data_IF_989299640181
#
_entry.id   IF_989299640181
#
_cell.length_a   1.000
_cell.length_b   1.000
_cell.length_c   1.000
_cell.angle_alpha   90.00
_cell.angle_beta   90.00
_cell.angle_gamma   90.00
#
_symmetry.space_group_name_H-M   'P 1'
#
loop_
_entity.id
_entity.type
_entity.pdbx_description
1 polymer ?
#
# COMPACT_ATOMS: atom_id res chain seq x y z
N UNK A 1 -1.77 -15.40 14.49
CA UNK A 1 -0.40 -15.30 14.26
C UNK A 1 -0.49 -14.73 13.23
N UNK A 2 0.07 -13.36 13.58
CA UNK A 2 -0.03 -12.02 12.27
C UNK A 2 1.29 -12.40 11.55
N UNK A 3 1.98 -12.53 10.25
CA UNK A 3 3.21 -12.59 9.96
C UNK A 3 3.87 -11.49 9.77
N UNK A 4 4.92 -11.36 10.92
CA UNK A 4 5.37 -10.12 10.76
C UNK A 4 5.96 -9.89 9.60
N UNK A 5 5.97 -8.97 8.95
CA UNK A 5 6.76 -8.33 7.62
C UNK A 5 8.13 -8.35 7.74
N UNK A 6 8.75 -9.52 7.02
CA UNK A 6 9.71 -9.77 7.40
C UNK A 6 10.77 -8.69 7.03
N UNK A 7 10.66 -7.39 6.22
CA UNK A 7 11.21 -6.37 5.74
C UNK A 7 10.44 -4.83 6.15
N UNK A 8 11.08 -4.03 6.96
CA UNK A 8 10.50 -2.57 6.94
C UNK A 8 10.28 -2.21 5.68
N UNK A 9 9.26 -1.20 5.81
CA UNK A 9 8.88 -0.35 4.15
C UNK A 9 10.03 0.79 3.90
N UNK A 10 10.64 0.92 4.69
CA UNK A 10 12.07 1.67 4.51
C UNK A 10 13.29 0.91 3.71
N UNK A 11 13.34 -0.01 4.04
CA UNK A 11 14.61 -1.04 3.58
C UNK A 11 13.85 -1.54 2.14
N UNK A 12 12.66 -1.87 1.81
CA UNK A 12 11.93 -1.96 0.34
C UNK A 12 12.24 -0.68 -0.32
N UNK A 13 12.11 0.57 0.01
CA UNK A 13 12.39 1.78 -0.36
C UNK A 13 13.65 1.72 -0.80
N UNK A 14 14.20 1.85 -0.17
CA UNK A 14 15.86 1.67 0.05
C UNK A 14 16.59 0.73 -0.99
N UNK A 15 16.14 -0.77 -1.07
CA UNK A 15 16.58 -1.58 -2.18
C UNK A 15 15.92 -1.31 -3.68
N UNK A 16 14.54 -0.37 -3.21
CA UNK A 16 14.26 -0.49 -4.88
C UNK A 16 14.99 0.91 -5.11
N UNK A 17 15.35 1.88 -4.92
CA UNK A 17 16.05 2.53 -5.24
C UNK A 17 17.37 2.95 -5.37
N UNK A 18 18.39 1.71 -4.71
CA UNK A 18 19.33 0.80 -5.69
C UNK A 18 19.00 0.17 -6.64
N UNK A 19 18.36 -0.01 -6.92
CA UNK A 19 18.10 -0.40 -8.61
C UNK A 19 17.72 0.55 -9.49
N UNK A 20 17.15 1.39 -9.14
CA UNK A 20 17.16 2.88 -9.79
C UNK A 20 17.92 3.78 -10.15
N UNK A 21 19.07 3.90 -9.28
CA UNK A 21 20.48 4.23 -8.95
C UNK A 21 21.84 3.18 -10.26
N UNK A 22 20.95 1.95 -10.55
CA UNK A 22 22.14 1.40 -10.95
C UNK A 22 23.14 0.97 -10.50
N UNK A 23 22.87 1.02 -9.26
CA UNK A 23 24.02 0.02 -8.25
C UNK A 23 23.78 -1.13 -8.24
N UNK A 24 23.13 -1.80 -8.62
CA UNK A 24 22.46 -3.17 -8.58
C UNK A 24 21.66 -3.87 -10.21
N UNK A 25 21.90 -4.97 -9.89
CA UNK A 25 20.75 -5.67 -10.82
C UNK A 25 19.45 -6.43 -9.83
N UNK A 26 18.50 -6.27 -9.95
CA UNK A 26 17.43 -6.66 -9.59
C UNK A 26 17.43 -8.16 -9.20
N UNK A 27 18.15 -9.28 -9.50
CA UNK A 27 18.83 -10.29 -8.94
C UNK A 27 20.00 -10.35 -7.85
N UNK A 28 21.02 -9.32 -7.80
CA UNK A 28 21.62 -9.13 -7.30
C UNK A 28 21.16 -8.71 -5.94
N UNK A 29 20.40 -7.55 -5.48
CA UNK A 29 19.52 -6.83 -4.78
C UNK A 29 18.60 -8.25 -4.32
N UNK A 30 17.80 -8.63 -5.09
CA UNK A 30 17.07 -9.92 -4.13
C UNK A 30 18.02 -10.91 -3.37
N UNK A 31 18.91 -11.30 -4.32
CA UNK A 31 20.06 -12.28 -3.64
C UNK A 31 20.23 -11.81 -2.04
N UNK A 32 21.12 -10.15 -2.14
CA UNK A 32 21.59 -9.43 -1.24
C UNK A 32 20.36 -9.52 0.32
N UNK A 33 19.22 -9.49 -0.22
CA UNK A 33 18.13 -9.02 0.84
C UNK A 33 17.76 -10.51 1.02
N UNK A 34 18.00 -11.80 0.40
CA UNK A 34 17.40 -13.15 0.70
C UNK A 34 16.08 -13.29 0.51
N UNK A 35 15.53 -12.38 -0.38
CA UNK A 35 14.17 -12.78 -1.04
C UNK A 35 14.33 -12.96 -2.64
N UNK A 36 13.09 -13.78 -3.19
CA UNK A 36 12.71 -14.22 -4.43
C UNK A 36 12.78 -13.19 -5.35
N UNK A 37 13.46 -13.27 -6.41
CA UNK A 37 13.68 -12.32 -7.44
C UNK A 37 11.88 -11.64 -7.95
N UNK A 38 11.12 -12.89 -8.37
CA UNK A 38 9.87 -12.22 -7.94
C UNK A 38 8.91 -10.96 -7.26
N UNK A 39 9.53 -11.79 -5.78
CA UNK A 39 9.05 -10.78 -5.18
C UNK A 39 9.48 -9.07 -4.63
N UNK A 40 11.12 -9.25 -5.67
CA UNK A 40 11.76 -7.49 -5.69
C UNK A 40 11.54 -7.01 -6.63
N UNK A 41 10.78 -7.99 -8.10
CA UNK A 41 9.99 -7.42 -9.10
C UNK A 41 8.80 -6.87 -8.58
N UNK A 42 7.79 -7.32 -7.93
CA UNK A 42 6.65 -6.50 -7.66
C UNK A 42 6.85 -5.42 -7.03
N UNK A 43 8.16 -5.33 -5.89
CA UNK A 43 8.23 -4.39 -5.60
C UNK A 43 8.86 -3.31 -6.45
N UNK A 44 9.40 -3.14 -6.97
CA UNK A 44 9.73 -2.02 -8.15
C UNK A 44 8.81 -1.67 -8.99
N UNK A 45 7.67 -2.77 -9.43
CA UNK A 45 6.58 -2.50 -10.11
C UNK A 45 5.84 -1.41 -9.57
N UNK A 46 5.35 -1.93 -8.06
CA UNK A 46 4.51 -0.96 -7.15
C UNK A 46 5.23 -0.02 -7.00
N UNK A 47 6.11 0.74 -6.63
CA UNK A 47 7.21 1.75 -6.95
C UNK A 47 7.08 2.51 -8.05
N UNK A 48 7.19 1.56 -9.15
CA UNK A 48 6.48 2.90 -10.48
C UNK A 48 5.40 3.16 -10.64
N UNK A 49 4.50 2.37 -9.82
CA UNK A 49 2.76 3.16 -9.74
C UNK A 49 2.91 4.14 -9.23
N UNK A 50 3.69 3.68 -7.57
CA UNK A 50 2.51 4.31 -6.53
C UNK A 50 3.57 5.20 -5.75
N UNK A 51 5.08 4.81 -6.37
CA UNK A 51 6.74 5.81 -5.70
C UNK A 51 6.54 5.02 -4.22
N UNK A 52 6.77 5.64 -3.37
CA UNK A 52 7.13 5.70 -2.06
C UNK A 52 5.92 4.69 -0.93
N UNK A 53 4.64 5.32 -1.75
CA UNK A 53 3.93 4.97 -1.24
C UNK A 53 3.11 3.28 -1.26
N UNK A 54 3.90 2.73 -2.47
CA UNK A 54 3.54 1.30 -2.43
C UNK A 54 4.33 0.38 -1.37
N UNK A 55 5.23 1.50 -0.38
CA UNK A 55 5.55 0.41 0.47
C UNK A 55 5.00 0.87 2.25
N UNK A 56 4.40 2.00 2.39
CA UNK A 56 3.77 2.51 3.06
C UNK A 56 2.49 1.77 3.68
N UNK A 57 2.64 0.44 3.00
CA UNK A 57 1.21 -0.42 3.34
C UNK A 57 1.70 -1.31 4.68
N UNK A 58 1.11 -0.78 5.53
CA UNK A 58 2.02 -1.10 7.24
C UNK A 58 0.89 -0.15 7.99
N UNK A 59 -0.36 -0.83 8.76
CA UNK A 59 -1.49 -0.87 9.12
C UNK A 59 -2.66 0.07 8.24
N UNK A 60 -3.57 -1.02 8.39
CA UNK A 60 -4.79 -0.33 7.88
C UNK A 60 -5.02 0.71 7.32
N UNK A 61 -5.68 1.44 6.40
CA UNK A 61 -6.38 2.22 6.04
C UNK A 61 -8.08 2.25 6.94
N UNK A 62 -7.64 3.23 7.97
CA UNK A 62 -8.16 3.72 9.33
C UNK A 62 -8.33 4.89 8.40
N UNK A 63 -9.34 4.63 7.77
CA UNK A 63 -10.43 5.83 7.62
C UNK A 63 -10.59 6.67 8.49
N UNK A 64 -10.14 7.46 8.54
CA UNK A 64 -10.42 8.25 9.99
C UNK A 64 -11.92 8.45 10.67
N UNK A 65 -11.67 8.11 12.02
CA UNK A 65 -13.57 8.16 12.85
C UNK A 65 -14.19 9.27 11.79
N UNK A 66 -14.00 10.01 11.46
CA UNK A 66 -14.44 11.36 11.19
C UNK A 66 -15.24 10.79 9.46
N UNK A 67 -13.97 10.34 8.96
CA UNK A 67 -14.45 9.89 7.35
C UNK A 67 -15.66 8.71 7.38
N UNK A 68 -15.83 7.78 8.08
CA UNK A 68 -16.74 6.70 8.92
C UNK A 68 -18.25 7.47 9.14
N UNK A 69 -17.57 8.41 10.08
CA UNK A 69 -18.82 8.88 10.69
C UNK A 69 -19.91 9.89 10.04
N UNK A 70 -19.22 10.04 9.11
CA UNK A 70 -20.11 11.39 8.36
C UNK A 70 -20.22 9.99 6.88
N UNK A 71 -20.05 9.31 6.78
CA UNK A 71 -20.67 7.96 5.75
C UNK A 71 -21.66 7.65 6.34
N UNK A 72 -21.58 7.23 7.51
CA UNK A 72 -22.53 6.98 8.41
C UNK A 72 -23.97 7.67 8.27
N UNK A 73 -23.86 9.18 8.87
CA UNK A 73 -24.68 10.16 8.79
C UNK A 73 -25.23 10.59 7.45
N UNK A 74 -24.50 10.53 6.36
CA UNK A 74 -24.88 10.41 4.82
C UNK A 74 -25.78 9.60 4.40
N UNK A 75 -25.96 8.16 4.94
CA UNK A 75 -26.17 7.23 4.91
C UNK A 75 -27.83 7.25 5.88
N UNK A 76 -28.09 7.72 7.25
CA UNK A 76 -29.30 8.32 8.23
C UNK A 76 -29.53 9.07 7.13
N UNK A 77 -29.03 10.22 6.49
CA UNK A 77 -29.64 11.23 6.33
C UNK A 77 -30.50 11.09 4.89
N UNK A 78 -30.01 10.04 4.34
CA UNK A 78 -31.05 9.40 3.30
C UNK A 78 -30.29 10.59 2.13
N UNK A 79 -28.96 11.14 1.79
CA UNK A 79 -28.74 11.32 0.56
C UNK A 79 -28.09 10.61 -0.33
N UNK A 80 -28.73 9.70 -0.09
CA UNK A 80 -28.05 8.73 -1.50
C UNK A 80 -28.04 7.35 -1.35
N UNK A 81 -28.03 6.49 -2.38
CA UNK A 81 -27.71 4.67 -1.83
C UNK A 81 -26.58 4.69 -1.27
N UNK A 82 -26.73 2.98 -0.38
CA UNK A 82 -25.18 3.16 -0.18
C UNK A 82 -24.11 2.76 -0.99
N UNK A 83 -23.98 2.41 -2.24
CA UNK A 83 -23.22 2.50 -2.88
C UNK A 83 -22.86 4.03 -3.43
N UNK A 84 -23.74 5.01 -3.74
CA UNK A 84 -23.02 6.37 -3.88
C UNK A 84 -22.70 7.04 -2.86
N UNK A 85 -23.38 6.32 -2.06
CA UNK A 85 -21.93 7.33 -0.42
C UNK A 85 -20.32 6.43 -0.28
N UNK A 86 -20.33 5.28 -0.93
CA UNK A 86 -19.22 4.65 -0.55
C UNK A 86 -18.47 5.05 -1.71
N UNK A 87 -18.52 5.56 -3.16
CA UNK A 87 -17.99 6.26 -4.29
C UNK A 87 -17.53 7.68 -3.67
N UNK A 88 -18.56 8.45 -3.10
CA UNK A 88 -18.37 10.08 -2.70
C UNK A 88 -16.97 9.55 -1.79
N UNK A 89 -16.83 9.00 -0.76
CA UNK A 89 -16.36 8.78 0.14
C UNK A 89 -14.63 8.16 0.19
N UNK A 90 -14.85 7.01 -1.06
CA UNK A 90 -13.85 6.88 -1.75
C UNK A 90 -13.50 5.25 -0.29
N UNK A 91 -14.90 5.16 0.44
CA UNK A 91 -14.94 3.78 1.23
C UNK A 91 -15.22 2.76 0.86
N UNK A 92 -13.98 2.19 0.19
CA UNK A 92 -14.17 0.54 -0.27
C UNK A 92 -14.54 -0.27 0.89
N UNK A 93 -16.31 -0.65 0.09
CA UNK A 93 -16.86 -1.36 1.02
C UNK A 93 -16.29 -2.98 0.94
N UNK A 94 -16.39 -3.65 1.89
CA UNK A 94 -16.04 -5.01 2.05
C UNK A 94 -17.22 -5.55 2.69
#
# INVERSE_FOLDING_TARGET
MGRKARYSAEEKISAVQEYLDRKGSMKTIAQRLGIAFQSFKQWVKNYEAMGIDAFKTNHNKHYSKAEKEQAVAAYLAGEGSHMEICQKFKILST
#
